data_IF_498165813574
#
_entry.id   IF_498165813574
#
_cell.length_a   1.000
_cell.length_b   1.000
_cell.length_c   1.000
_cell.angle_alpha   90.00
_cell.angle_beta   90.00
_cell.angle_gamma   90.00
#
_symmetry.space_group_name_H-M   'P 1'
#
loop_
_entity.id
_entity.type
_entity.pdbx_description
1 polymer ?
#
# COMPACT_ATOMS: atom_id res chain seq x y z
N UNK A 1 -5.10 -18.89 24.37
CA UNK A 1 -5.88 -17.99 23.18
C UNK A 1 -5.12 -17.06 22.55
N UNK A 2 -5.38 -16.40 21.71
CA UNK A 2 -4.59 -15.47 20.87
C UNK A 2 -2.81 -15.84 20.35
N UNK A 3 -3.01 -16.31 18.88
CA UNK A 3 -1.89 -16.30 17.67
C UNK A 3 -2.58 -14.18 17.18
N UNK A 4 -1.82 -13.74 17.05
CA UNK A 4 -2.13 -12.01 16.10
C UNK A 4 -1.02 -12.62 15.14
N UNK A 5 -1.59 -12.03 14.04
CA UNK A 5 -1.09 -11.95 12.48
C UNK A 5 0.02 -11.42 12.48
N UNK A 6 0.65 -12.39 12.02
CA UNK A 6 2.01 -11.78 11.21
C UNK A 6 2.95 -11.19 10.30
N UNK A 7 1.77 -10.69 9.74
CA UNK A 7 1.58 -10.00 8.41
C UNK A 7 2.17 -8.00 8.50
N UNK A 8 2.28 -7.66 9.86
CA UNK A 8 2.04 -6.39 9.91
C UNK A 8 3.77 -6.07 9.45
N UNK A 9 4.73 -7.11 9.88
CA UNK A 9 6.10 -6.63 9.71
C UNK A 9 6.70 -6.59 8.43
N UNK A 10 5.82 -7.51 7.47
CA UNK A 10 6.19 -7.76 6.07
C UNK A 10 6.10 -6.23 4.92
N UNK A 11 4.72 -5.98 5.54
CA UNK A 11 4.03 -5.11 4.84
C UNK A 11 4.47 -3.73 5.29
N UNK A 12 5.40 -3.46 6.14
CA UNK A 12 6.38 -2.02 6.44
C UNK A 12 7.28 -2.75 5.18
N UNK A 13 7.80 -3.62 5.23
CA UNK A 13 9.51 -4.01 4.37
C UNK A 13 8.80 -3.57 2.79
N UNK A 14 7.92 -4.50 2.55
CA UNK A 14 7.18 -4.28 0.82
C UNK A 14 6.80 -2.69 0.59
N UNK A 15 6.06 -1.71 1.62
CA UNK A 15 5.86 -0.61 1.22
C UNK A 15 7.36 0.34 1.57
N UNK A 16 8.20 -0.62 1.85
CA UNK A 16 9.27 0.84 1.94
C UNK A 16 10.40 0.04 0.65
N UNK A 17 10.27 -1.33 -0.17
CA UNK A 17 10.46 -1.28 -1.04
C UNK A 17 10.01 -0.43 -2.35
N UNK A 18 8.59 -0.85 -2.33
CA UNK A 18 7.61 0.03 -3.26
C UNK A 18 7.67 1.56 -3.26
N UNK A 19 8.50 2.13 -2.19
CA UNK A 19 8.07 3.62 -2.01
C UNK A 19 9.46 4.01 -2.57
N UNK A 20 10.53 3.06 -2.42
CA UNK A 20 12.07 3.52 -2.51
C UNK A 20 12.50 4.87 -3.25
N UNK A 21 12.04 5.94 -2.08
CA UNK A 21 13.45 6.89 -2.79
C UNK A 21 14.69 6.69 -2.28
N UNK A 22 16.12 7.47 -2.32
CA UNK A 22 17.47 7.12 -2.39
C UNK A 22 17.84 7.56 -0.98
N UNK A 23 16.65 7.68 -0.16
CA UNK A 23 17.04 8.35 1.10
C UNK A 23 16.52 7.73 2.38
N UNK A 24 16.81 6.80 3.22
CA UNK A 24 16.10 6.04 4.21
C UNK A 24 15.10 7.29 5.55
N UNK A 25 15.35 8.27 5.73
CA UNK A 25 14.80 9.11 6.30
C UNK A 25 13.79 9.77 5.44
N UNK A 26 13.54 10.06 3.80
CA UNK A 26 12.45 10.43 3.22
C UNK A 26 11.63 9.20 3.13
N UNK A 27 12.21 7.58 3.07
CA UNK A 27 11.49 6.37 2.93
C UNK A 27 10.42 6.14 4.70
N UNK A 28 10.85 6.70 5.38
CA UNK A 28 9.87 6.61 6.74
C UNK A 28 8.77 7.70 6.46
N UNK A 29 9.32 8.99 6.16
CA UNK A 29 8.57 9.69 6.04
C UNK A 29 7.14 10.00 4.89
N UNK A 30 7.84 9.33 3.80
CA UNK A 30 6.97 9.52 2.94
C UNK A 30 6.07 8.29 3.32
N UNK A 31 6.41 6.96 3.51
CA UNK A 31 5.79 5.88 3.94
C UNK A 31 4.51 6.45 5.04
N UNK A 32 5.15 7.53 6.13
CA UNK A 32 3.80 8.02 7.35
C UNK A 32 2.82 8.85 6.57
N UNK A 33 3.47 9.47 5.34
CA UNK A 33 2.57 10.38 4.66
C UNK A 33 1.73 9.75 3.90
N UNK A 34 1.77 8.08 3.18
CA UNK A 34 1.10 7.32 2.33
C UNK A 34 0.03 6.71 2.82
N UNK A 35 0.51 5.92 3.99
CA UNK A 35 -0.04 5.18 5.15
C UNK A 35 -1.42 4.92 5.17
N UNK A 36 -1.88 6.84 5.50
CA UNK A 36 -3.59 7.61 6.09
C UNK A 36 -4.29 7.29 4.53
N UNK A 37 -3.98 7.61 3.27
CA UNK A 37 -4.63 7.77 1.94
C UNK A 37 -4.38 6.65 1.32
N UNK A 38 -3.23 5.48 1.31
CA UNK A 38 -3.81 3.81 1.14
C UNK A 38 -4.23 3.40 2.04
N UNK A 39 -4.73 3.87 3.16
CA UNK A 39 -6.35 2.55 3.88
C UNK A 39 -7.25 3.47 3.58
N UNK A 40 -7.49 4.97 3.10
CA UNK A 40 -8.70 5.13 2.50
C UNK A 40 -8.83 4.75 1.08
N UNK A 41 -8.04 4.27 0.42
CA UNK A 41 -8.31 3.84 -0.92
C UNK A 41 -8.55 2.47 -0.71
N UNK A 42 -8.37 1.71 0.20
CA UNK A 42 -8.32 0.37 0.61
C UNK A 42 -9.82 -0.14 0.89
N UNK A 43 -10.33 1.07 1.88
CA UNK A 43 -11.72 1.11 2.26
C UNK A 43 -12.55 1.22 1.57
N UNK A 44 -12.19 2.24 0.71
CA UNK A 44 -13.20 3.38 -0.19
C UNK A 44 -13.48 2.31 -1.94
N UNK A 45 -12.57 1.74 -1.61
CA UNK A 45 -12.08 0.57 -2.92
C UNK A 45 -12.27 -0.69 -2.81
N UNK A 46 -12.80 -1.05 -1.59
CA UNK A 46 -12.73 -2.77 -1.47
C UNK A 46 -14.28 -2.86 -1.71
N UNK A 47 -14.07 -3.84 -2.97
CA UNK A 47 -14.96 -4.66 -3.78
C UNK A 47 -15.21 -4.34 -5.33
N UNK A 48 -14.14 -3.44 -5.25
CA UNK A 48 -13.99 -2.90 -6.73
C UNK A 48 -12.63 -3.60 -7.74
N UNK A 49 -12.84 -3.23 -8.87
CA UNK A 49 -12.24 -4.07 -9.89
C UNK A 49 -10.65 -3.85 -9.60
N UNK A 50 -9.71 -4.84 -9.32
CA UNK A 50 -8.15 -4.62 -8.88
C UNK A 50 -7.50 -3.78 -9.97
N UNK A 51 -7.55 -3.40 -11.06
CA UNK A 51 -7.10 -2.26 -12.23
C UNK A 51 -7.79 -1.02 -11.77
N UNK A 52 -8.61 -0.77 -11.21
CA UNK A 52 -9.37 0.41 -10.60
C UNK A 52 -8.84 1.09 -9.58
N UNK A 53 -7.96 -0.49 -8.78
CA UNK A 53 -7.71 -0.24 -7.04
C UNK A 53 -5.98 0.06 -7.60
N UNK A 54 -5.44 -0.73 -8.59
CA UNK A 54 -4.12 -0.27 -8.90
C UNK A 54 -3.89 1.07 -9.20
N UNK A 55 -4.61 1.98 -10.33
CA UNK A 55 -4.56 3.51 -10.39
C UNK A 55 -4.31 4.22 -9.77
N UNK A 56 -5.55 4.00 -8.82
CA UNK A 56 -5.86 4.58 -7.25
C UNK A 56 -4.42 4.67 -6.84
N UNK A 57 -4.03 3.40 -6.39
CA UNK A 57 -2.20 3.05 -5.88
C UNK A 57 -1.29 3.67 -6.30
N UNK A 58 -1.09 3.83 -7.41
CA UNK A 58 -0.45 4.23 -8.66
C UNK A 58 -0.03 6.00 -8.19
N UNK A 59 -1.52 6.56 -8.43
CA UNK A 59 -1.33 7.86 -7.73
C UNK A 59 -1.25 8.12 -6.80
N UNK A 60 -1.23 7.79 -6.03
CA UNK A 60 -0.92 8.27 -4.36
C UNK A 60 0.43 7.97 -4.23
N UNK A 61 0.98 6.82 -4.93
CA UNK A 61 2.73 6.48 -4.52
C UNK A 61 3.48 7.98 -5.44
N UNK A 62 3.05 7.70 -7.10
CA UNK A 62 3.38 9.44 -7.55
C UNK A 62 2.92 10.46 -6.67
N UNK A 63 2.24 10.39 -6.67
CA UNK A 63 1.96 12.02 -5.58
C UNK A 63 2.61 11.74 -4.47
N UNK A 64 3.25 11.00 -4.08
CA UNK A 64 4.14 10.88 -2.92
C UNK A 64 5.71 11.51 -3.21
N UNK A 65 5.57 11.50 -4.73
CA UNK A 65 7.01 11.15 -5.43
C UNK A 65 7.97 10.06 -4.88
N UNK A 66 6.78 8.63 -4.94
CA UNK A 66 7.65 7.46 -5.12
C UNK A 66 7.38 6.66 -6.23
N UNK A 67 7.88 6.08 -6.54
CA UNK A 67 8.09 4.77 -7.62
C UNK A 67 7.49 3.54 -7.72
N UNK A 68 6.07 3.88 -8.35
CA UNK A 68 5.46 2.69 -8.02
C UNK A 68 5.95 1.62 -8.44
N UNK A 69 6.10 0.89 -7.97
CA UNK A 69 6.16 -1.03 -8.25
C UNK A 69 4.90 -1.80 -8.45
N UNK A 70 4.63 -1.70 -9.94
CA UNK A 70 3.38 -1.81 -10.42
C UNK A 70 2.85 -3.89 -9.66
N UNK A 71 3.77 -4.96 -9.34
CA UNK A 71 3.69 -5.91 -9.69
C UNK A 71 3.05 -5.83 -7.90
N UNK A 72 3.71 -5.21 -6.94
CA UNK A 72 3.21 -5.37 -5.76
C UNK A 72 1.51 -4.60 -5.56
N UNK A 73 1.48 -3.72 -6.27
CA UNK A 73 0.34 -2.97 -6.58
C UNK A 73 -0.53 -3.68 -7.01
N UNK A 74 -0.62 -4.75 -7.66
CA UNK A 74 -1.68 -5.52 -7.93
C UNK A 74 -1.91 -6.53 -6.88
N UNK A 75 -0.88 -6.44 -6.25
CA UNK A 75 -1.15 -8.21 -5.16
C UNK A 75 -2.02 -7.86 -4.10
N UNK A 76 -1.92 -5.73 -4.02
CA UNK A 76 -2.14 -5.17 -2.85
C UNK A 76 -3.79 -4.67 -3.72
N UNK A 77 -4.40 -4.95 -4.76
CA UNK A 77 -5.32 -4.13 -5.43
C UNK A 77 -6.46 -5.70 -5.67
N UNK A 78 -5.66 -6.82 -5.54
CA UNK A 78 -5.93 -8.14 -5.49
C UNK A 78 -6.98 -8.19 -4.27
N UNK A 79 -6.10 -8.03 -3.06
CA UNK A 79 -6.50 -7.99 -1.39
C UNK A 79 -7.54 -7.23 -1.37
N UNK A 80 -7.83 -6.15 -1.64
CA UNK A 80 -8.63 -4.92 -1.54
C UNK A 80 -9.67 -5.65 -2.19
N UNK A 81 -9.86 -6.06 -3.67
CA UNK A 81 -10.63 -6.51 -4.54
C UNK A 81 -11.49 -7.24 -3.73
N UNK A 82 -11.03 -8.42 -3.27
CA UNK A 82 -11.75 -9.65 -2.20
C UNK A 82 -12.05 -8.60 -0.79
N UNK A 83 -11.71 -7.72 -0.60
CA UNK A 83 -13.03 -6.98 0.28
C UNK A 83 -11.85 -6.73 1.41
N UNK A 84 -10.22 -7.52 1.46
CA UNK A 84 -9.52 -6.87 2.43
C UNK A 84 -9.15 -5.68 2.31
N UNK A 85 -8.71 -5.66 3.42
CA UNK A 85 -7.56 -3.91 3.28
C UNK A 85 -6.53 -4.36 4.13
N UNK A 86 -4.87 -4.20 3.07
CA UNK A 86 -3.96 -4.64 3.92
C UNK A 86 -3.12 -3.49 4.53
N UNK A 87 -3.88 -2.55 4.34
CA UNK A 87 -3.12 -1.29 5.31
C UNK A 87 -4.23 -1.12 6.57
N UNK A 88 -4.89 -2.00 7.21
CA UNK A 88 -5.43 -1.78 8.21
C UNK A 88 -5.07 -2.06 9.50
#
# INVERSE_FOLDING_TARGET
MHGGPRFRSNLQAELGNLLRPPNPRLERQVSEQVRPRLREVGRSHAGRPAAEIVAALEEVVRSAGARPDRTALEEFAEEISRGGNPFD
#
